data_IF_600235082515
#
_entry.id   IF_600235082515
#
_cell.length_a   1.000
_cell.length_b   1.000
_cell.length_c   1.000
_cell.angle_alpha   90.00
_cell.angle_beta   90.00
_cell.angle_gamma   90.00
#
_symmetry.space_group_name_H-M   'P 1'
#
loop_
_entity.id
_entity.type
_entity.pdbx_description
1 polymer ?
#
# COMPACT_ATOMS: atom_id res chain seq x y z
N UNK A 1 13.45 5.80 4.85
CA UNK A 1 12.23 5.59 5.54
C UNK A 1 11.00 5.64 4.37
N UNK A 2 10.37 4.23 4.53
CA UNK A 2 8.94 4.32 3.93
C UNK A 2 8.52 4.28 4.71
N UNK A 3 7.02 4.96 4.27
CA UNK A 3 5.58 6.04 5.25
C UNK A 3 4.84 5.27 4.37
N UNK A 4 3.71 4.70 4.88
CA UNK A 4 2.44 4.35 4.28
C UNK A 4 1.39 4.80 5.59
N UNK A 5 0.63 5.66 4.62
CA UNK A 5 -0.72 5.98 4.80
C UNK A 5 -1.93 5.54 4.93
N UNK A 6 -2.36 4.90 5.43
CA UNK A 6 -3.80 4.12 4.83
C UNK A 6 -4.85 5.43 5.71
N UNK A 7 -6.02 5.54 4.55
CA UNK A 7 -6.84 6.37 5.35
C UNK A 7 -8.54 5.52 4.96
N UNK A 8 -9.02 5.46 6.12
CA UNK A 8 -10.59 5.27 6.17
C UNK A 8 -11.50 6.18 6.54
N UNK A 9 -12.76 5.44 5.82
CA UNK A 9 -14.27 6.46 5.97
C UNK A 9 -15.24 5.13 6.42
N UNK A 10 -15.68 5.61 7.02
CA UNK A 10 -16.36 4.56 8.25
C UNK A 10 -16.12 2.83 8.08
N UNK A 11 -15.23 2.98 8.59
CA UNK A 11 -14.39 1.61 8.46
C UNK A 11 -13.81 0.89 7.65
N UNK A 12 -13.87 1.67 6.31
CA UNK A 12 -13.55 0.80 5.19
C UNK A 12 -12.40 1.65 4.57
N UNK A 13 -11.47 1.25 3.62
CA UNK A 13 -10.32 1.86 3.17
C UNK A 13 -10.67 2.35 2.15
N UNK A 14 -10.37 3.58 2.31
CA UNK A 14 -10.33 4.14 0.88
C UNK A 14 -9.47 4.99 0.26
N UNK A 15 -8.37 4.73 0.91
CA UNK A 15 -7.00 5.22 0.06
C UNK A 15 -6.11 4.80 0.85
N UNK A 16 -4.43 4.87 0.56
CA UNK A 16 -3.19 4.75 0.96
C UNK A 16 -2.19 5.24 0.09
N UNK A 17 -1.26 5.71 0.95
CA UNK A 17 -0.21 6.25 0.26
C UNK A 17 0.90 5.74 0.73
N UNK A 18 2.10 5.42 -0.06
CA UNK A 18 3.24 5.23 0.45
C UNK A 18 4.39 5.68 -0.80
N UNK A 19 5.36 6.76 0.63
CA UNK A 19 6.32 7.46 0.00
C UNK A 19 7.24 6.92 0.56
N UNK A 20 8.49 7.32 -0.16
CA UNK A 20 10.00 6.89 0.33
C UNK A 20 10.71 5.21 -0.16
N UNK A 21 10.38 4.66 -1.44
CA UNK A 21 10.26 3.32 -1.43
C UNK A 21 11.18 3.09 -2.12
N UNK A 22 11.33 4.33 -2.91
CA UNK A 22 12.77 4.91 -4.01
C UNK A 22 14.05 5.22 -3.24
N UNK A 23 13.96 5.74 -2.20
CA UNK A 23 15.24 6.67 -1.55
C UNK A 23 16.41 5.12 -1.67
N UNK A 24 17.14 5.31 -2.27
CA UNK A 24 18.31 4.16 -2.45
C UNK A 24 19.86 4.85 -1.88
N UNK A 25 20.27 4.70 -0.27
CA UNK A 25 21.49 4.54 -0.28
C UNK A 25 22.20 4.11 0.92
N UNK A 26 21.52 2.99 1.55
CA UNK A 26 22.14 2.35 2.31
C UNK A 26 22.07 0.60 2.65
N UNK A 27 23.19 -0.05 2.62
CA UNK A 27 23.30 -1.78 2.09
C UNK A 27 21.93 -2.13 3.11
N UNK A 28 20.98 -3.33 2.35
CA UNK A 28 19.98 -3.48 3.25
C UNK A 28 18.30 -2.63 2.86
N UNK A 29 18.25 -1.48 2.77
CA UNK A 29 17.45 -0.41 2.59
C UNK A 29 16.59 -1.11 1.38
N UNK A 30 17.61 -1.61 0.02
CA UNK A 30 17.03 -2.43 -1.04
C UNK A 30 15.92 -2.99 -1.03
N UNK A 31 16.12 -3.94 -0.45
CA UNK A 31 15.17 -5.30 0.22
C UNK A 31 14.01 -4.96 0.71
N UNK A 32 13.88 -3.90 1.85
CA UNK A 32 12.83 -3.14 2.14
C UNK A 32 12.11 -2.57 1.07
N UNK A 33 12.55 -1.59 0.63
CA UNK A 33 11.81 -0.75 -0.57
C UNK A 33 11.24 -2.59 -1.94
N UNK A 34 11.59 -2.86 -1.69
CA UNK A 34 11.29 -3.90 -3.30
C UNK A 34 10.24 -5.13 -2.39
N UNK A 35 10.24 -5.32 -1.12
CA UNK A 35 9.12 -5.82 -0.54
C UNK A 35 8.02 -4.96 -0.27
N UNK A 36 7.96 -3.89 0.35
CA UNK A 36 6.60 -2.67 0.30
C UNK A 36 6.40 -2.40 -0.90
N UNK A 37 6.89 -2.08 -2.33
CA UNK A 37 7.04 -1.79 -3.46
C UNK A 37 6.02 -3.42 -4.10
N UNK A 38 6.13 -4.67 -3.94
CA UNK A 38 5.73 -5.47 -4.63
C UNK A 38 4.64 -6.46 -3.86
N UNK A 39 4.61 -5.33 -2.25
CA UNK A 39 3.04 -5.94 -1.11
C UNK A 39 2.04 -4.54 -2.19
N UNK A 40 2.68 -3.50 -2.34
CA UNK A 40 1.62 -2.30 -2.69
C UNK A 40 0.76 -2.54 -3.91
N UNK A 41 2.46 -2.18 -5.04
CA UNK A 41 1.44 -2.40 -6.65
C UNK A 41 1.09 -4.31 -6.57
N UNK A 42 1.82 -5.22 -5.97
CA UNK A 42 1.15 -6.39 -6.45
C UNK A 42 -0.63 -6.44 -5.90
N UNK A 43 -0.79 -5.67 -5.16
CA UNK A 43 -2.23 -5.55 -3.84
C UNK A 43 -2.97 -4.60 -5.08
N UNK A 44 -2.42 -3.51 -5.71
CA UNK A 44 -3.01 -2.28 -6.94
C UNK A 44 -3.66 -3.53 -7.77
N UNK A 45 -2.61 -4.07 -8.87
CA UNK A 45 -2.74 -4.71 -9.65
C UNK A 45 -4.54 -5.98 -9.38
N UNK A 46 -3.71 -6.93 -8.27
CA UNK A 46 -4.69 -8.17 -7.98
C UNK A 46 -6.28 -7.59 -7.59
N UNK A 47 -6.28 -5.96 -7.20
CA UNK A 47 -7.56 -5.82 -6.53
C UNK A 47 -8.21 -5.49 -7.98
N UNK A 48 -7.50 -4.91 -8.99
CA UNK A 48 -7.66 -4.08 -10.50
C UNK A 48 -8.10 -5.87 -11.01
N UNK A 49 -7.67 -6.53 -10.93
CA UNK A 49 -7.59 -7.85 -11.67
C UNK A 49 -8.90 -8.39 -11.48
N UNK A 50 -9.51 -8.66 -10.19
CA UNK A 50 -10.60 -9.10 -9.42
C UNK A 50 -11.55 -8.81 -9.71
N UNK A 51 -11.82 -7.45 -9.94
CA UNK A 51 -13.13 -6.04 -9.97
C UNK A 51 -13.44 -5.90 -11.31
N UNK A 52 -12.26 -6.19 -11.98
CA UNK A 52 -12.33 -5.98 -13.59
C UNK A 52 -12.64 -4.00 -13.57
N UNK A 53 -11.58 -3.38 -13.39
CA UNK A 53 -11.47 -2.29 -13.30
C UNK A 53 -10.08 -1.69 -13.62
N UNK A 54 -10.01 -0.25 -13.74
CA UNK A 54 -8.64 0.32 -14.36
C UNK A 54 -8.43 1.02 -12.81
N UNK A 55 -6.87 0.26 -12.03
CA UNK A 55 -6.44 1.18 -10.86
C UNK A 55 -6.86 3.00 -11.23
N UNK A 56 -7.03 3.69 -9.62
CA UNK A 56 -7.19 4.88 -9.97
C UNK A 56 -6.01 5.05 -9.13
N UNK A 57 -4.79 5.42 -9.84
CA UNK A 57 -3.26 5.72 -9.26
C UNK A 57 -2.80 6.94 -9.11
N UNK A 58 -1.82 7.68 -8.47
CA UNK A 58 -1.04 8.54 -8.51
C UNK A 58 0.43 8.26 -8.50
N UNK A 59 1.24 8.14 -9.83
CA UNK A 59 2.56 7.92 -9.37
C UNK A 59 4.01 8.79 -9.54
N UNK A 60 4.65 8.60 -9.12
CA UNK A 60 5.87 9.62 -9.07
C UNK A 60 7.17 8.69 -8.28
N UNK A 61 8.64 9.21 -8.62
CA UNK A 61 10.07 8.99 -8.36
C UNK A 61 9.62 8.91 -6.59
N UNK A 62 9.29 7.05 -6.16
CA UNK A 62 9.14 6.85 -4.20
C UNK A 62 7.59 6.96 -3.70
N UNK A 63 6.90 7.57 -4.75
CA UNK A 63 5.84 7.90 -4.36
C UNK A 63 4.37 7.33 -5.25
N UNK A 64 3.75 6.37 -4.22
CA UNK A 64 2.17 5.79 -4.64
C UNK A 64 1.38 6.28 -4.07
N UNK A 65 -0.01 6.58 -4.57
CA UNK A 65 -1.02 7.28 -4.19
C UNK A 65 -1.95 5.94 -4.57
N UNK A 66 -2.80 5.57 -4.23
CA UNK A 66 -4.08 4.64 -4.63
C UNK A 66 -5.37 4.94 -3.83
N UNK A 67 -6.11 5.21 -4.44
CA UNK A 67 -7.84 5.90 -3.78
C UNK A 67 -8.62 4.30 -4.98
N UNK A 68 -9.56 3.90 -3.92
CA UNK A 68 -10.55 2.88 -4.42
C UNK A 68 -11.55 3.38 -4.89
N UNK A 69 -12.15 3.11 -6.20
CA UNK A 69 -12.84 3.96 -6.93
C UNK A 69 -14.52 3.68 -6.34
N UNK A 70 -15.08 4.59 -6.08
CA UNK A 70 -16.57 5.33 -5.64
C UNK A 70 -17.23 3.65 -5.30
N UNK A 71 -17.54 2.93 -6.55
CA UNK A 71 -18.75 1.80 -6.24
C UNK A 71 -17.96 0.72 -5.82
N UNK A 72 -16.71 0.75 -5.21
CA UNK A 72 -16.16 -0.19 -4.73
C UNK A 72 -15.16 -0.21 -3.00
N UNK A 73 -16.05 1.14 -2.36
CA UNK A 73 -15.66 1.63 -1.48
C UNK A 73 -15.96 0.10 -0.19
N UNK A 74 -16.81 -0.14 -0.54
CA UNK A 74 -17.88 -0.49 0.20
C UNK A 74 -17.85 -2.66 -0.20
N UNK A 75 -17.25 -2.61 -1.56
CA UNK A 75 -17.15 -4.29 -1.76
C UNK A 75 -15.95 -5.13 -0.99
N UNK A 76 -16.62 -5.90 -0.23
CA UNK A 76 -16.16 -7.22 0.37
C UNK A 76 -14.80 -7.61 0.45
N UNK A 77 -14.49 -7.76 -0.71
CA UNK A 77 -13.57 -8.62 -1.65
C UNK A 77 -12.40 -7.53 -1.56
N UNK A 78 -12.65 -6.16 -2.11
CA UNK A 78 -11.58 -4.81 -1.75
C UNK A 78 -11.17 -4.90 -0.26
N UNK A 79 -11.98 -4.73 0.10
CA UNK A 79 -11.73 -4.86 1.60
C UNK A 79 -11.01 -5.68 2.19
N UNK A 80 -10.77 -7.01 2.09
CA UNK A 80 -10.49 -8.22 2.61
C UNK A 80 -8.66 -8.18 1.91
N UNK A 81 -9.17 -7.16 1.05
CA UNK A 81 -7.45 -7.88 -0.09
C UNK A 81 -6.22 -6.30 0.40
N UNK A 82 -7.45 -5.29 0.92
CA UNK A 82 -6.90 -4.31 1.74
C UNK A 82 -6.25 -4.11 2.85
N UNK A 83 -7.42 -5.06 3.66
CA UNK A 83 -6.83 -5.27 5.04
C UNK A 83 -5.84 -6.18 4.70
N UNK A 84 -5.23 -7.15 4.12
CA UNK A 84 -4.16 -7.98 4.00
C UNK A 84 -3.56 -6.97 3.38
N UNK A 85 -3.19 -6.59 2.44
CA UNK A 85 -2.13 -5.23 2.35
C UNK A 85 -1.05 -4.90 3.54
N UNK A 86 -2.41 -4.01 4.10
CA UNK A 86 -1.90 -3.48 5.28
C UNK A 86 -1.53 -4.27 6.80
N UNK A 87 -1.53 -5.65 6.76
CA UNK A 87 -1.22 -6.41 7.46
C UNK A 87 0.39 -7.04 6.96
N UNK A 88 0.61 -7.36 5.60
CA UNK A 88 1.30 -7.85 5.21
C UNK A 88 2.75 -6.49 5.19
N UNK A 89 1.82 -5.45 4.96
CA UNK A 89 2.91 -3.95 5.17
C UNK A 89 3.48 -3.64 6.62
N UNK A 90 2.15 -4.31 7.66
CA UNK A 90 2.48 -3.89 9.25
C UNK A 90 3.67 -5.27 9.49
N UNK A 91 3.99 -6.07 9.18
CA UNK A 91 4.78 -7.59 9.03
C UNK A 91 5.84 -6.75 8.89
N UNK A 92 5.83 -6.86 7.87
CA UNK A 92 7.57 -5.80 7.06
C UNK A 92 8.21 -4.73 8.31
N UNK A 93 7.18 -4.01 8.79
CA UNK A 93 7.24 -3.03 9.37
C UNK A 93 7.64 -3.87 11.09
N UNK A 94 7.30 -4.60 11.16
CA UNK A 94 7.86 -5.70 12.33
C UNK A 94 9.28 -5.93 12.13
N UNK A 95 9.66 -6.60 11.42
CA UNK A 95 10.72 -7.03 11.07
C UNK A 95 11.64 -6.15 10.89
N UNK A 96 11.43 -4.85 9.97
CA UNK A 96 12.38 -3.47 10.16
C UNK A 96 11.90 -2.24 10.14
N UNK A 97 11.47 -2.14 11.67
CA UNK A 97 10.89 -0.78 12.21
C UNK A 97 11.88 0.32 12.23
N UNK A 98 12.91 0.03 11.78
CA UNK A 98 13.87 1.00 11.55
C UNK A 98 13.75 2.19 9.76
N UNK A 99 13.06 0.91 8.93
CA UNK A 99 13.16 1.07 7.47
C UNK A 99 11.46 1.80 7.03
N UNK A 100 10.77 1.30 7.85
CA UNK A 100 8.96 1.40 7.35
C UNK A 100 8.38 1.60 8.53
N UNK A 101 6.99 2.75 8.32
CA UNK A 101 6.53 2.83 9.18
C UNK A 101 5.05 3.16 9.15
N UNK A 102 4.01 2.98 9.29
CA UNK A 102 2.54 2.34 8.64
C UNK A 102 1.66 3.26 9.75
N UNK A 103 1.12 4.09 9.28
CA UNK A 103 0.00 5.10 10.00
C UNK A 103 -1.19 4.76 9.37
N UNK A 104 -2.30 4.61 10.28
CA UNK A 104 -3.63 3.83 9.67
C UNK A 104 -4.57 5.24 10.63
N UNK A 105 -5.51 5.97 10.00
CA UNK A 105 -6.50 6.88 9.92
C UNK A 105 -8.02 6.74 9.79
#
# INVERSE_FOLDING_TARGET
MIQVDVLREDNQIISFTMSGHADFAEHGSDLVCAGASSIAFGMVNAISEVRDFEPVIEEDEGYLHYSVPADFVRDEVVQILLTGMENQLRSLAYSYPDHIKINSK
#
